data_IF_588806886980
#
_entry.id   IF_588806886980
#
_cell.length_a   1.000
_cell.length_b   1.000
_cell.length_c   1.000
_cell.angle_alpha   90.00
_cell.angle_beta   90.00
_cell.angle_gamma   90.00
#
_symmetry.space_group_name_H-M   'P 1'
#
loop_
_entity.id
_entity.type
_entity.pdbx_description
1 polymer ?
#
# COMPACT_ATOMS: atom_id res chain seq x y z
N UNK A 1 -17.23 -1.00 -19.59
CA UNK A 1 -15.68 -1.58 -18.85
C UNK A 1 -15.78 -0.67 -17.74
N UNK A 2 -15.07 -1.50 -16.65
CA UNK A 2 -15.05 -1.30 -15.00
C UNK A 2 -13.83 -1.27 -15.27
N UNK A 3 -13.74 -0.24 -13.89
CA UNK A 3 -12.32 -0.44 -13.17
C UNK A 3 -12.18 -1.04 -12.48
N UNK A 4 -10.59 -1.68 -12.13
CA UNK A 4 -10.36 -3.20 -10.93
C UNK A 4 -10.46 -2.81 -10.03
N UNK A 5 -10.26 -4.10 -8.90
CA UNK A 5 -11.35 -3.72 -7.56
C UNK A 5 -10.19 -4.35 -6.42
N UNK A 6 -9.60 -3.18 -5.86
CA UNK A 6 -9.14 -3.63 -4.37
C UNK A 6 -9.45 -4.00 -3.79
N UNK A 7 -9.95 -5.37 -3.61
CA UNK A 7 -10.83 -5.82 -2.34
C UNK A 7 -10.53 -5.94 -1.25
N UNK A 8 -10.77 -5.06 0.24
CA UNK A 8 -10.36 -5.20 1.47
C UNK A 8 -11.94 -6.12 2.36
N UNK A 9 -12.71 -6.73 1.81
CA UNK A 9 -13.66 -7.04 2.52
C UNK A 9 -13.86 -8.36 2.43
N UNK A 10 -13.79 -9.15 1.46
CA UNK A 10 -14.01 -10.66 1.26
C UNK A 10 -12.07 -11.60 1.46
N UNK A 11 -11.39 -10.96 2.16
CA UNK A 11 -10.14 -11.24 2.79
C UNK A 11 -9.60 -10.44 3.58
N UNK A 12 -8.61 -10.91 4.61
CA UNK A 12 -8.20 -10.06 5.50
C UNK A 12 -7.44 -9.42 4.97
N UNK A 13 -7.23 -8.11 4.70
CA UNK A 13 -6.53 -7.26 3.80
C UNK A 13 -5.33 -6.75 5.02
N UNK A 14 -4.31 -6.51 4.77
CA UNK A 14 -2.89 -5.69 5.29
C UNK A 14 -2.14 -4.94 4.16
N UNK A 15 -1.92 -3.75 4.42
CA UNK A 15 -2.22 -3.07 5.90
C UNK A 15 -3.46 -2.45 5.50
N UNK A 16 -3.85 -2.46 6.71
CA UNK A 16 -5.31 -1.77 7.12
C UNK A 16 -5.08 0.00 7.11
N UNK A 17 -5.84 1.20 7.36
CA UNK A 17 -5.67 2.46 7.46
C UNK A 17 -5.03 2.67 9.19
N UNK A 18 -4.31 3.00 9.52
CA UNK A 18 -4.11 3.28 10.68
C UNK A 18 -3.38 2.30 11.28
N UNK A 19 -2.88 1.47 10.71
CA UNK A 19 -1.82 0.22 11.82
C UNK A 19 -1.19 0.46 11.91
N UNK A 20 -0.37 0.66 12.96
CA UNK A 20 1.36 0.12 13.65
C UNK A 20 2.03 -0.70 13.51
N UNK A 21 3.05 -0.51 12.91
CA UNK A 21 4.24 -1.48 12.62
C UNK A 21 5.08 -0.67 13.32
N UNK A 22 6.42 -1.59 13.56
CA UNK A 22 7.60 -0.70 14.33
C UNK A 22 8.82 -1.37 13.19
N UNK A 23 10.33 -0.68 13.40
CA UNK A 23 11.30 -1.14 12.59
C UNK A 23 11.63 -2.65 12.33
N UNK A 24 12.02 -3.04 11.96
CA UNK A 24 12.73 -4.38 11.97
C UNK A 24 11.08 -5.60 11.96
N UNK A 25 10.53 -4.85 11.67
CA UNK A 25 9.12 -5.52 11.33
C UNK A 25 8.79 -6.34 9.94
N UNK A 26 7.56 -7.20 9.59
CA UNK A 26 7.58 -7.69 8.75
C UNK A 26 5.84 -7.20 8.36
N UNK A 27 6.07 -6.36 6.89
CA UNK A 27 4.57 -6.43 7.15
C UNK A 27 3.73 -7.08 6.19
N UNK A 28 2.64 -8.42 6.13
CA UNK A 28 2.51 -9.40 5.74
C UNK A 28 1.37 -8.67 4.52
N UNK A 29 1.71 -8.35 3.47
CA UNK A 29 0.67 -7.77 2.73
C UNK A 29 -0.07 -8.68 2.08
N UNK A 30 -1.15 -8.60 2.25
CA UNK A 30 -2.46 -9.17 1.46
C UNK A 30 -3.48 -8.57 1.02
N UNK A 31 -4.02 -8.97 0.04
CA UNK A 31 -4.91 -8.07 -0.87
C UNK A 31 -5.50 -8.87 -1.80
N UNK A 32 -6.50 -8.86 -2.35
CA UNK A 32 -7.60 -9.58 -3.00
C UNK A 32 -7.74 -8.58 -4.54
N UNK A 33 -6.94 -8.60 -5.53
CA UNK A 33 -7.25 -8.06 -6.82
C UNK A 33 -8.29 -8.96 -7.96
N UNK A 34 -9.60 -7.76 -8.36
CA UNK A 34 -10.40 -8.62 -9.16
C UNK A 34 -10.76 -7.55 -10.22
N UNK A 35 -10.85 -7.85 -11.35
CA UNK A 35 -11.52 -7.21 -12.72
C UNK A 35 -12.61 -8.36 -13.46
N UNK A 36 -13.08 -7.71 -14.58
CA UNK A 36 -14.17 -8.24 -15.03
C UNK A 36 -13.41 -8.85 -16.40
N UNK A 37 -12.45 -8.62 -16.59
CA UNK A 37 -12.21 -8.87 -17.92
C UNK A 37 -10.12 -9.61 -17.69
N UNK A 38 -9.43 -8.60 -17.20
CA UNK A 38 -8.19 -9.09 -16.59
C UNK A 38 -7.56 -8.10 -16.39
N UNK A 39 -6.80 -9.04 -15.26
CA UNK A 39 -5.77 -7.92 -14.45
C UNK A 39 -4.32 -8.23 -15.81
N UNK A 40 -3.79 -6.96 -14.88
CA UNK A 40 -2.34 -6.51 -15.29
C UNK A 40 -1.21 -6.72 -14.50
N UNK A 41 -1.16 -5.34 -13.79
CA UNK A 41 0.02 -5.58 -12.95
C UNK A 41 -0.33 -4.56 -11.56
N UNK A 42 0.28 -4.61 -10.53
CA UNK A 42 0.37 -3.60 -9.77
C UNK A 42 1.32 -3.00 -9.14
N UNK A 43 1.61 -1.96 -8.42
CA UNK A 43 2.71 -1.41 -7.90
C UNK A 43 2.37 -1.23 -6.23
N UNK A 44 3.23 -1.76 -5.37
CA UNK A 44 3.65 -1.10 -4.25
C UNK A 44 4.41 -0.03 -3.81
N UNK A 45 3.87 1.26 -3.19
CA UNK A 45 4.79 2.52 -3.08
C UNK A 45 4.33 2.42 -1.66
N UNK A 46 6.17 3.01 -0.80
CA UNK A 46 5.84 3.45 0.42
C UNK A 46 6.51 4.99 0.74
N UNK A 47 6.10 5.47 1.27
CA UNK A 47 7.17 6.95 1.71
C UNK A 47 6.66 7.53 2.64
N UNK A 48 7.30 8.21 3.41
CA UNK A 48 7.12 9.10 4.37
C UNK A 48 6.01 10.05 4.42
N UNK A 49 5.29 10.14 5.63
CA UNK A 49 4.43 11.30 5.32
C UNK A 49 4.73 12.69 6.47
N UNK A 50 6.43 13.06 6.51
CA UNK A 50 6.58 13.89 7.54
C UNK A 50 5.84 15.19 7.95
N UNK A 51 5.65 15.69 6.73
CA UNK A 51 5.32 17.07 6.19
C UNK A 51 3.75 16.75 6.34
N UNK A 52 3.12 15.96 6.70
CA UNK A 52 1.45 15.81 6.57
C UNK A 52 1.04 15.97 5.25
N UNK A 53 1.53 15.84 3.72
CA UNK A 53 0.75 15.87 2.75
C UNK A 53 -0.15 15.03 2.51
N UNK A 54 -1.09 14.93 1.57
CA UNK A 54 -1.91 14.06 1.60
C UNK A 54 -1.84 13.11 -0.31
N UNK A 55 -1.73 12.17 -0.52
CA UNK A 55 -1.62 11.29 -1.70
C UNK A 55 -2.84 10.31 -1.89
N UNK A 56 -4.23 10.95 -1.44
CA UNK A 56 -5.32 9.72 -1.86
C UNK A 56 -6.76 9.93 -1.05
N UNK A 57 -7.55 9.29 -1.49
CA UNK A 57 -8.77 9.06 -0.97
C UNK A 57 -9.22 8.37 0.17
N UNK A 58 -8.65 8.13 0.98
CA UNK A 58 -8.50 7.65 2.53
C UNK A 58 -9.56 8.82 3.14
N UNK A 59 -10.61 8.32 3.89
CA UNK A 59 -11.53 9.01 4.30
C UNK A 59 -11.29 8.91 5.86
N UNK A 60 -10.86 8.00 6.54
CA UNK A 60 -10.20 7.70 7.40
C UNK A 60 -8.70 8.62 8.13
N UNK A 61 -9.29 9.37 9.27
CA UNK A 61 -7.97 10.23 9.76
C UNK A 61 -7.33 9.14 10.58
N UNK A 62 -6.12 9.28 10.59
CA UNK A 62 -5.10 8.44 11.78
C UNK A 62 -4.36 10.10 12.50
N UNK A 63 -4.05 8.67 13.88
CA UNK A 63 -3.34 10.22 14.93
C UNK A 63 -2.59 10.32 14.12
N UNK A 64 -1.61 11.72 14.08
CA UNK A 64 0.00 12.07 13.68
C UNK A 64 1.10 12.73 14.27
N UNK A 65 2.05 12.45 14.51
CA UNK A 65 2.67 12.80 14.64
C UNK A 65 3.55 14.33 14.37
N UNK A 66 3.88 14.97 15.52
CA UNK A 66 4.43 16.87 14.81
C UNK A 66 4.88 16.58 13.68
N UNK A 67 5.08 17.28 12.64
CA UNK A 67 5.94 17.40 11.61
C UNK A 67 7.05 17.72 11.92
N UNK A 68 8.22 16.80 10.89
CA UNK A 68 9.74 16.68 10.93
C UNK A 68 10.12 16.69 9.79
N UNK A 69 11.34 16.85 9.58
CA UNK A 69 12.25 17.02 8.43
C UNK A 69 12.66 15.36 8.41
N UNK A 70 12.70 14.71 7.75
CA UNK A 70 13.54 13.19 6.82
C UNK A 70 14.70 13.33 6.84
N UNK A 71 15.46 12.44 7.56
CA UNK A 71 16.70 12.35 7.97
C UNK A 71 16.84 11.09 7.00
N UNK A 72 16.71 9.56 6.86
CA UNK A 72 16.98 8.52 6.58
C UNK A 72 15.39 7.71 6.40
N UNK A 73 14.82 8.37 5.42
CA UNK A 73 13.23 7.90 5.57
C UNK A 73 13.19 6.20 4.07
N UNK A 74 11.96 5.92 4.53
CA UNK A 74 12.28 4.51 3.87
C UNK A 74 11.53 4.79 2.72
N UNK A 75 11.75 4.36 1.79
CA UNK A 75 11.25 4.35 0.35
C UNK A 75 10.79 2.61 -0.10
N UNK A 76 9.71 2.50 -0.30
CA UNK A 76 9.41 1.16 -1.01
C UNK A 76 9.08 1.62 -2.21
N UNK A 77 9.00 0.86 -3.81
CA UNK A 77 8.48 1.26 -4.81
C UNK A 77 9.34 0.18 -5.45
N UNK A 78 8.22 -1.24 -5.93
CA UNK A 78 8.01 -2.13 -6.75
C UNK A 78 6.97 -2.36 -7.50
N UNK A 79 7.10 -3.05 -8.61
CA UNK A 79 6.07 -3.21 -9.71
C UNK A 79 6.27 -5.12 -9.94
N UNK A 80 4.80 -5.10 -9.56
CA UNK A 80 4.86 -7.00 -9.75
C UNK A 80 3.46 -7.23 -10.76
N UNK A 81 3.70 -8.01 -11.55
CA UNK A 81 3.04 -8.38 -12.73
C UNK A 81 2.60 -9.30 -12.59
N UNK A 82 1.07 -9.42 -13.17
CA UNK A 82 -0.19 -10.45 -12.48
C UNK A 82 0.01 -11.32 -13.70
N UNK A 83 -0.23 -12.65 -13.56
CA UNK A 83 0.27 -13.50 -14.71
C UNK A 83 -1.44 -13.67 -15.47
N UNK A 84 -0.95 -13.54 -17.07
CA UNK A 84 -1.98 -13.47 -17.91
C UNK A 84 -3.01 -14.30 -17.50
N UNK A 85 -4.02 -13.80 -17.98
CA UNK A 85 -5.69 -14.38 -17.21
C UNK A 85 -6.24 -14.47 -16.54
N UNK A 86 -6.12 -14.01 -15.56
CA UNK A 86 -6.32 -13.82 -14.49
C UNK A 86 -7.60 -12.57 -13.98
N UNK A 87 -9.13 -12.92 -13.87
CA UNK A 87 -9.86 -11.83 -12.99
C UNK A 87 -9.53 -12.02 -11.55
N UNK A 88 -9.09 -12.62 -10.71
CA UNK A 88 -9.11 -12.69 -9.57
C UNK A 88 -7.55 -12.72 -9.13
N UNK A 89 -6.91 -12.12 -8.47
CA UNK A 89 -5.80 -12.73 -7.82
C UNK A 89 -5.39 -11.86 -6.63
N UNK A 90 -4.53 -13.53 -5.52
CA UNK A 90 -4.33 -12.74 -4.00
C UNK A 90 -3.09 -12.03 -4.13
N UNK A 91 -2.78 -11.19 -4.28
CA UNK A 91 -1.12 -10.94 -4.04
C UNK A 91 -0.84 -10.68 -2.31
N UNK A 92 0.17 -11.41 -2.17
CA UNK A 92 1.00 -11.77 -0.98
C UNK A 92 2.05 -11.26 -0.87
N UNK A 93 2.87 -10.72 -0.68
CA UNK A 93 4.29 -10.31 0.02
C UNK A 93 4.93 -9.96 1.62
N UNK A 94 5.74 -10.70 1.53
CA UNK A 94 6.24 -10.20 3.33
C UNK A 94 7.15 -8.75 3.09
N UNK A 95 6.78 -7.73 3.37
CA UNK A 95 7.71 -6.77 2.98
C UNK A 95 8.37 -6.48 4.37
N UNK A 96 10.02 -6.81 5.15
CA UNK A 96 10.28 -5.86 5.94
C UNK A 96 11.08 -4.99 5.97
N UNK A 97 10.75 -4.54 7.00
CA UNK A 97 10.75 -2.79 6.98
C UNK A 97 11.96 -2.94 7.85
N UNK A 98 13.19 -2.20 7.25
CA UNK A 98 14.69 -1.83 7.55
C UNK A 98 14.64 -1.25 9.12
N UNK A 99 15.33 -1.61 9.41
CA UNK A 99 15.33 -1.20 11.30
C UNK A 99 16.05 0.34 11.82
N UNK A 100 17.17 0.71 10.16
CA UNK A 100 17.57 1.75 10.59
C UNK A 100 16.94 3.23 9.70
N UNK A 101 15.08 3.32 9.27
CA UNK A 101 15.05 4.14 8.88
C UNK A 101 14.08 4.82 9.71
N UNK A 102 13.67 6.02 9.27
CA UNK A 102 12.97 7.16 10.27
C UNK A 102 12.13 6.56 11.13
N UNK A 103 11.35 6.33 12.36
CA UNK A 103 10.08 6.10 12.60
C UNK A 103 8.72 7.63 12.20
N UNK A 104 8.10 7.25 12.14
CA UNK A 104 7.10 8.06 11.94
C UNK A 104 5.50 7.55 11.08
N UNK A 105 4.77 8.55 10.26
CA UNK A 105 4.20 8.20 9.77
C UNK A 105 4.44 8.51 8.12
N UNK A 106 3.96 7.31 7.25
CA UNK A 106 3.95 6.71 6.47
C UNK A 106 2.98 6.87 5.40
N UNK A 107 2.72 7.35 3.84
CA UNK A 107 1.80 6.52 3.31
C UNK A 107 2.19 4.68 2.40
N UNK A 108 1.12 4.18 2.37
CA UNK A 108 1.73 3.17 1.94
C UNK A 108 0.10 3.15 0.68
N UNK A 109 0.94 3.18 -0.49
CA UNK A 109 -0.16 3.19 -1.51
C UNK A 109 -0.32 1.80 -2.70
N UNK A 110 -1.21 1.11 -3.08
CA UNK A 110 -1.21 0.22 -3.90
C UNK A 110 -2.05 1.00 -5.04
N UNK A 111 -1.66 0.48 -6.50
CA UNK A 111 -1.70 0.55 -7.83
C UNK A 111 -1.90 0.11 -8.43
N UNK A 112 -3.47 -0.51 -9.04
CA UNK A 112 -3.79 -1.88 -9.14
C UNK A 112 -3.87 -1.44 -11.10
N UNK A 113 -3.29 -1.95 -11.98
CA UNK A 113 -3.54 -1.71 -13.56
C UNK A 113 -4.54 -3.24 -14.23
N UNK A 114 -5.62 -3.09 -14.74
CA UNK A 114 -5.60 -4.37 -16.19
C UNK A 114 -5.24 -4.17 -17.10
N UNK A 115 -5.21 -4.98 -17.74
CA UNK A 115 -4.90 -5.46 -19.08
C UNK A 115 -5.40 -3.86 -19.81
N UNK A 116 -6.43 -3.87 -20.15
CA UNK A 116 -6.94 -2.30 -20.48
C UNK A 116 -6.48 -1.49 -20.09
N UNK A 117 -5.42 -0.97 -19.22
CA UNK A 117 -5.10 0.32 -18.82
C UNK A 117 -5.90 1.19 -17.99
N UNK A 118 -6.65 0.22 -17.38
CA UNK A 118 -7.64 0.91 -16.12
C UNK A 118 -6.66 0.73 -14.68
N UNK A 119 -6.83 1.94 -14.04
CA UNK A 119 -6.42 1.72 -13.10
C UNK A 119 -7.28 1.83 -11.48
N UNK A 120 -7.14 1.23 -10.48
CA UNK A 120 -7.57 2.05 -9.62
C UNK A 120 -6.25 2.03 -8.02
N UNK A 121 -6.38 3.33 -7.34
CA UNK A 121 -5.31 3.12 -6.37
C UNK A 121 -6.17 3.12 -4.81
N UNK A 122 -5.17 2.46 -4.27
CA UNK A 122 -5.54 2.53 -2.86
C UNK A 122 -4.37 2.85 -1.73
N UNK A 123 -4.88 4.01 -1.26
CA UNK A 123 -3.63 4.74 -0.39
C UNK A 123 -3.90 4.50 1.56
N UNK A 124 -3.06 4.06 2.60
CA UNK A 124 -3.60 3.97 3.46
C UNK A 124 -2.44 5.18 3.94
N UNK A 125 -2.93 5.45 5.29
CA UNK A 125 -1.51 6.43 6.41
C UNK A 125 -1.45 4.64 7.06
N UNK A 126 0.16 4.80 7.64
CA UNK A 126 0.52 3.66 8.50
C UNK A 126 1.29 4.34 9.19
N UNK A 127 1.67 3.92 10.22
CA UNK A 127 2.89 4.49 11.15
C UNK A 127 3.83 3.56 11.69
N UNK A 128 5.15 3.58 11.69
CA UNK A 128 6.38 2.86 12.10
C UNK A 128 6.98 3.37 13.43
N UNK A 129 6.91 2.79 14.61
CA UNK A 129 7.66 2.85 15.35
C UNK A 129 8.63 2.43 15.77
N UNK A 130 10.09 3.05 16.65
CA UNK A 130 10.84 2.28 17.00
C UNK A 130 11.19 0.91 17.19
#
# INVERSE_FOLDING_TARGET
>A
MTYPVINTTDIVAVPTDCQVFKRGDVIPFNFLFTDNMELGAYNIEIHNNFDHHTHGTSSVECPMEAEKKPVNPWVYNQDFTIPAGQRSYTARHDITIPSDIDPGDYHFMVRLTDHAGWQQLHAMAIKITE
#
